data_IF_845762993380
#
_entry.id   IF_845762993380
#
_cell.length_a   1.000
_cell.length_b   1.000
_cell.length_c   1.000
_cell.angle_alpha   90.00
_cell.angle_beta   90.00
_cell.angle_gamma   90.00
#
_symmetry.space_group_name_H-M   'P 1'
#
loop_
_entity.id
_entity.type
_entity.pdbx_description
1 polymer ?
#
# COMPACT_ATOMS: atom_id res chain seq x y z
N UNK A 1 1.16 -6.22 5.43
CA UNK A 1 2.04 -5.20 4.75
C UNK A 1 1.80 -5.80 3.41
N UNK A 2 2.56 -6.83 3.28
CA UNK A 2 2.75 -7.17 1.60
C UNK A 2 1.58 -7.27 0.79
N UNK A 3 0.78 -7.77 1.42
CA UNK A 3 -1.00 -7.40 0.84
C UNK A 3 -1.36 -6.02 0.16
N UNK A 4 -0.83 -4.97 1.47
CA UNK A 4 -1.59 -3.61 0.63
C UNK A 4 -0.44 -3.11 -0.03
N UNK A 5 0.48 -3.73 -0.07
CA UNK A 5 1.79 -2.69 -1.22
C UNK A 5 1.43 -3.43 -2.26
N UNK A 6 1.48 -4.81 -2.81
CA UNK A 6 1.25 -5.50 -4.45
C UNK A 6 -0.47 -5.34 -4.42
N UNK A 7 -1.30 -4.61 -3.69
CA UNK A 7 -2.69 -4.09 -4.19
C UNK A 7 -2.64 -2.60 -4.67
N UNK A 8 -2.28 -1.88 -3.71
CA UNK A 8 -1.94 0.20 -3.71
C UNK A 8 -0.78 0.45 -4.54
N UNK A 9 0.17 -0.37 -4.85
CA UNK A 9 0.92 -0.14 -6.05
C UNK A 9 0.62 0.48 -7.21
N UNK A 10 0.26 -0.59 -7.57
CA UNK A 10 -0.17 -0.93 -9.41
C UNK A 10 -1.68 -0.20 -9.51
N UNK A 11 -2.19 -0.28 -8.25
CA UNK A 11 -3.36 0.34 -8.26
C UNK A 11 -3.43 2.25 -8.60
N UNK A 12 -2.60 2.82 -7.90
CA UNK A 12 -2.24 3.73 -7.53
C UNK A 12 -1.32 4.26 -9.27
N UNK A 13 -0.51 3.54 -9.02
CA UNK A 13 0.43 4.23 -10.60
C UNK A 13 -0.28 3.75 -11.67
N UNK A 14 -1.16 3.16 -11.91
CA UNK A 14 -2.82 2.94 -12.83
C UNK A 14 -2.87 4.25 -13.17
N UNK A 15 -3.92 4.41 -11.99
CA UNK A 15 -4.61 6.17 -11.71
C UNK A 15 -3.59 6.76 -12.43
N UNK A 16 -2.12 7.24 -11.39
CA UNK A 16 -1.55 8.55 -11.74
C UNK A 16 -1.31 8.39 -13.28
N UNK A 17 -0.92 7.14 -13.85
CA UNK A 17 -0.48 7.18 -15.41
C UNK A 17 -1.38 7.64 -16.43
N UNK A 18 -2.79 7.47 -15.95
CA UNK A 18 -4.18 8.23 -17.06
C UNK A 18 -4.25 9.42 -16.85
N UNK A 19 -4.07 9.77 -15.70
CA UNK A 19 -4.40 10.77 -14.75
C UNK A 19 -3.44 12.30 -15.12
N UNK A 20 -2.09 11.78 -14.95
CA UNK A 20 -0.96 12.86 -14.68
C UNK A 20 0.00 12.41 -15.24
N UNK A 21 0.69 11.46 -15.08
CA UNK A 21 1.91 10.96 -15.79
C UNK A 21 2.23 11.20 -17.11
N UNK A 22 1.13 10.34 -17.52
CA UNK A 22 1.20 10.10 -18.91
C UNK A 22 1.77 11.60 -19.67
N UNK A 23 0.52 12.46 -19.35
CA UNK A 23 0.46 13.52 -20.61
C UNK A 23 1.98 14.80 -19.40
N UNK A 24 2.31 14.51 -18.80
CA UNK A 24 3.79 14.60 -18.39
C UNK A 24 4.82 14.22 -18.89
N UNK A 25 4.56 13.07 -20.05
CA UNK A 25 5.70 12.32 -20.57
C UNK A 25 6.89 11.92 -19.44
N UNK A 26 6.03 11.82 -17.99
CA UNK A 26 6.92 11.13 -17.09
C UNK A 26 7.89 9.63 -17.67
N UNK A 27 8.84 9.36 -17.47
CA UNK A 27 9.72 8.14 -17.66
C UNK A 27 8.72 6.85 -16.83
N UNK A 28 8.80 5.50 -17.89
CA UNK A 28 7.89 4.78 -17.09
C UNK A 28 8.74 4.22 -15.92
N UNK A 29 10.06 4.12 -16.01
CA UNK A 29 10.64 3.69 -14.92
C UNK A 29 10.54 4.39 -13.42
N UNK A 30 10.38 5.44 -14.00
CA UNK A 30 9.80 7.22 -12.88
C UNK A 30 8.72 6.37 -12.30
N UNK A 31 8.41 6.46 -13.10
CA UNK A 31 6.29 6.31 -12.26
C UNK A 31 6.37 4.61 -11.51
N UNK A 32 7.13 3.58 -11.93
CA UNK A 32 6.98 2.35 -11.23
C UNK A 32 7.92 2.65 -10.47
N UNK A 33 8.77 3.54 -10.03
CA UNK A 33 9.88 3.78 -8.59
C UNK A 33 8.59 4.29 -7.93
N UNK A 34 7.97 5.49 -8.09
CA UNK A 34 7.21 6.50 -6.88
C UNK A 34 5.93 5.67 -6.54
N UNK A 35 5.56 4.48 -7.50
CA UNK A 35 4.54 3.58 -7.40
C UNK A 35 5.08 2.53 -6.22
N UNK A 36 6.29 1.96 -6.16
CA UNK A 36 6.85 1.08 -5.31
C UNK A 36 6.72 2.04 -3.90
N UNK A 37 7.34 3.09 -4.00
CA UNK A 37 7.57 3.99 -2.95
C UNK A 37 6.34 4.15 -2.25
N UNK A 38 5.15 4.66 -2.52
CA UNK A 38 3.68 5.08 -2.11
C UNK A 38 3.65 3.59 -1.53
N UNK A 39 3.27 2.67 -2.69
CA UNK A 39 2.79 1.01 -1.85
C UNK A 39 3.23 1.12 -0.61
N UNK A 40 4.96 1.24 -0.62
CA UNK A 40 5.43 0.48 0.89
C UNK A 40 5.06 1.37 1.89
N UNK A 41 5.36 2.86 1.58
CA UNK A 41 5.03 4.15 2.84
C UNK A 41 3.38 3.91 2.80
N UNK A 42 2.09 3.65 2.24
CA UNK A 42 1.09 3.40 2.64
C UNK A 42 0.87 1.94 3.37
N UNK A 43 1.80 0.70 2.91
CA UNK A 43 2.11 -0.50 3.32
C UNK A 43 1.94 -0.26 4.74
N UNK A 44 3.16 0.51 5.51
CA UNK A 44 3.88 0.71 6.23
C UNK A 44 2.71 1.31 7.76
N UNK A 45 2.24 2.63 6.90
CA UNK A 45 0.93 3.26 7.47
C UNK A 45 0.32 2.28 8.10
N UNK A 46 -0.17 1.79 7.12
CA UNK A 46 -1.51 0.93 7.61
C UNK A 46 -1.30 0.02 8.86
N UNK A 47 -0.21 -1.07 8.44
CA UNK A 47 0.33 -2.07 9.46
C UNK A 47 0.63 -1.36 10.68
N UNK A 48 1.04 -0.30 10.96
CA UNK A 48 1.13 0.58 12.02
C UNK A 48 -0.28 1.26 12.75
N UNK A 49 -1.56 1.28 12.08
CA UNK A 49 -2.62 1.31 12.46
C UNK A 49 -3.46 0.53 12.76
N UNK A 50 -3.09 -1.08 12.25
CA UNK A 50 -3.42 -2.23 12.38
C UNK A 50 -2.82 -2.86 13.99
N UNK A 51 -1.83 -2.49 13.94
CA UNK A 51 -0.99 -3.02 14.73
C UNK A 51 -1.55 -2.03 16.75
N UNK A 52 -2.05 -1.00 16.17
CA UNK A 52 -2.46 0.08 17.35
C UNK A 52 -4.15 -0.16 17.48
N UNK A 53 -4.54 -0.29 16.77
CA UNK A 53 -6.53 -0.38 16.65
C UNK A 53 -6.43 -2.22 16.85
N UNK A 54 -5.49 -3.48 16.68
CA UNK A 54 -5.13 -4.34 17.48
C UNK A 54 -5.04 -4.33 19.11
N UNK A 55 -4.39 -3.39 19.66
CA UNK A 55 -4.02 -3.33 21.25
C UNK A 55 -5.12 -2.46 21.45
N UNK A 56 -5.95 -1.64 20.93
CA UNK A 56 -6.93 -0.86 21.79
C UNK A 56 -8.26 -1.44 21.37
N UNK A 57 -8.38 -2.69 20.65
CA UNK A 57 -9.72 -3.27 20.42
C UNK A 57 -9.53 -4.86 21.15
N UNK A 58 -8.56 -5.24 22.15
CA UNK A 58 -7.92 -6.29 22.81
C UNK A 58 -8.25 -7.58 21.71
N UNK A 59 -7.87 -7.16 20.60
CA UNK A 59 -8.05 -8.54 19.36
C UNK A 59 -7.10 -9.55 19.87
N UNK A 60 -7.54 -10.75 19.91
CA UNK A 60 -7.00 -12.03 19.69
C UNK A 60 -6.38 -11.90 18.49
N UNK A 61 -4.84 -13.02 18.85
CA UNK A 61 -4.35 -13.37 17.49
C UNK A 61 -4.97 -13.89 16.43
N UNK A 62 -4.75 -13.83 15.11
CA UNK A 62 -5.31 -14.21 14.17
C UNK A 62 -5.37 -15.92 13.99
N UNK A 63 -4.18 -16.58 14.74
CA UNK A 63 -3.74 -17.57 14.78
C UNK A 63 -4.44 -18.66 15.95
N UNK A 64 -5.51 -17.97 16.80
CA UNK A 64 -6.11 -18.48 17.49
C UNK A 64 -8.19 -18.54 16.78
N UNK A 65 -7.95 -17.34 16.16
CA UNK A 65 -9.17 -17.38 15.04
C UNK A 65 -9.42 -19.05 14.16
N UNK A 66 -8.56 -20.14 14.18
CA UNK A 66 -7.91 -20.93 13.42
C UNK A 66 -8.81 -22.45 14.09
N UNK A 67 -8.74 -22.11 15.63
CA UNK A 67 -8.77 -23.34 16.16
C UNK A 67 -10.62 -23.41 16.59
#
# INVERSE_FOLDING_TARGET
VMLCLIFFAPFWGFFQWFLVWNELGKPVLEAVYISLLAGALFSLFMATIYYIRRKQLNLTDWSSLGE
#
